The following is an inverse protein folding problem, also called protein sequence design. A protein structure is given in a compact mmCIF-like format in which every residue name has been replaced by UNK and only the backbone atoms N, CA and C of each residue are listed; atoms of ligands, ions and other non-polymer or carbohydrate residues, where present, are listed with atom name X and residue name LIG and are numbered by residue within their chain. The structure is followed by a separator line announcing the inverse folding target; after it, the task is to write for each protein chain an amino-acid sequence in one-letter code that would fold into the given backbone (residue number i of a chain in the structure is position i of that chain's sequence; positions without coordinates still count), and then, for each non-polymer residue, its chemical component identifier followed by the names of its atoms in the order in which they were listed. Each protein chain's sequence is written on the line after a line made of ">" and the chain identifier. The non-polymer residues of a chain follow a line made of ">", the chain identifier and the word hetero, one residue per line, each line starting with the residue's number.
data_IF_014033380478
#
_entry.id   IF_014033380478
#
_cell.length_a   1.000
_cell.length_b   1.000
_cell.length_c   1.000
_cell.angle_alpha   90.00
_cell.angle_beta   90.00
_cell.angle_gamma   90.00
#
_symmetry.space_group_name_H-M   'P 1'
#
loop_
_entity.id
_entity.type
_entity.pdbx_description
1 polymer ?
#
# COMPACT_ATOMS: atom_id res chain seq x y z
N UNK A 1 -51.38 -32.32 50.41
CA UNK A 1 -49.90 -32.26 50.63
C UNK A 1 -49.42 -32.43 49.55
N UNK A 2 -49.47 -31.70 48.68
CA UNK A 2 -48.63 -30.11 48.51
C UNK A 2 -47.16 -30.86 47.52
N UNK A 3 -47.01 -30.42 46.55
CA UNK A 3 -45.85 -30.31 46.12
C UNK A 3 -45.16 -28.86 46.92
N UNK A 4 -43.88 -29.21 46.71
CA UNK A 4 -43.31 -27.89 46.71
C UNK A 4 -42.24 -27.76 44.90
N UNK A 5 -43.18 -26.35 44.16
CA UNK A 5 -42.31 -25.96 43.18
C UNK A 5 -41.06 -25.33 43.83
N UNK A 6 -39.89 -24.95 43.36
CA UNK A 6 -39.42 -23.98 43.67
C UNK A 6 -38.32 -23.67 41.93
N UNK A 7 -39.34 -23.03 41.11
CA UNK A 7 -38.46 -22.00 40.37
C UNK A 7 -37.84 -21.23 41.17
N UNK A 8 -36.71 -20.76 41.02
CA UNK A 8 -36.40 -19.58 40.13
C UNK A 8 -34.85 -19.56 39.97
N UNK A 9 -34.48 -19.37 38.45
CA UNK A 9 -33.45 -18.42 37.71
C UNK A 9 -32.50 -18.03 38.51
N UNK A 10 -31.50 -18.57 37.39
CA UNK A 10 -30.30 -18.30 36.84
C UNK A 10 -30.10 -18.68 34.89
N UNK A 11 -30.94 -18.09 34.29
CA UNK A 11 -29.80 -16.71 33.52
C UNK A 11 -29.54 -17.20 32.48
N UNK A 12 -29.88 -17.34 30.87
CA UNK A 12 -29.85 -16.73 29.59
C UNK A 12 -28.79 -17.80 29.32
N UNK A 13 -29.33 -18.81 28.61
CA UNK A 13 -28.80 -18.97 26.82
C UNK A 13 -29.76 -17.89 25.96
N UNK A 14 -28.68 -17.07 25.53
CA UNK A 14 -29.34 -17.16 23.82
C UNK A 14 -28.31 -17.55 23.41
N UNK A 15 -28.35 -19.10 22.20
CA UNK A 15 -27.48 -19.24 20.66
C UNK A 15 -27.46 -17.91 20.25
N UNK A 16 -26.85 -17.00 19.94
CA UNK A 16 -26.48 -15.82 18.95
C UNK A 16 -25.31 -15.09 19.20
N UNK A 17 -24.16 -15.62 18.90
CA UNK A 17 -22.55 -14.84 18.31
C UNK A 17 -22.10 -15.87 17.71
N UNK A 18 -21.69 -16.10 16.35
CA UNK A 18 -20.33 -16.49 16.15
C UNK A 18 -19.15 -15.20 16.70
N UNK A 19 -18.35 -16.03 17.67
CA UNK A 19 -16.95 -15.26 17.32
C UNK A 19 -15.94 -15.52 16.61
N UNK A 20 -15.02 -14.69 15.59
CA UNK A 20 -14.72 -13.34 15.73
C UNK A 20 -15.12 -12.97 14.12
N UNK A 21 -15.70 -11.74 13.99
CA UNK A 21 -15.61 -11.63 12.58
C UNK A 21 -13.35 -11.10 12.16
N UNK A 22 -12.74 -12.17 12.29
CA UNK A 22 -11.79 -12.25 11.66
C UNK A 22 -11.56 -11.76 10.04
N UNK A 23 -12.20 -10.66 9.78
CA UNK A 23 -11.43 -9.57 8.84
C UNK A 23 -10.40 -9.86 8.54
N UNK A 24 -10.12 -10.71 7.42
CA UNK A 24 -9.21 -10.63 5.84
C UNK A 24 -7.59 -10.73 7.07
N UNK A 25 -6.83 -11.44 7.84
CA UNK A 25 -5.26 -11.45 7.87
C UNK A 25 -4.83 -12.05 6.58
N UNK A 26 -5.45 -12.13 5.40
CA UNK A 26 -5.01 -12.77 4.14
C UNK A 26 -4.81 -11.48 3.30
N UNK A 27 -4.41 -10.28 3.82
CA UNK A 27 -4.44 -9.39 2.26
C UNK A 27 -2.92 -8.52 2.30
N UNK A 28 -2.41 -9.15 3.39
CA UNK A 28 -0.50 -8.83 3.07
C UNK A 28 0.38 -9.17 2.49
N UNK A 29 -0.36 -10.66 1.76
CA UNK A 29 0.58 -11.71 1.19
C UNK A 29 0.27 -10.97 -0.71
N UNK A 30 -0.73 -10.46 -0.97
CA UNK A 30 -1.08 -10.25 -2.21
C UNK A 30 -0.59 -8.85 -2.63
N UNK A 31 -0.20 -7.93 -1.69
CA UNK A 31 0.50 -6.08 -1.89
C UNK A 31 2.13 -7.35 -2.10
N UNK A 32 2.57 -8.18 -1.40
CA UNK A 32 3.87 -8.21 -1.30
C UNK A 32 4.29 -8.90 -3.39
N UNK A 33 3.22 -9.81 -3.99
CA UNK A 33 3.65 -10.30 -5.39
C UNK A 33 3.64 -8.95 -6.21
N UNK A 34 2.58 -8.29 -6.17
CA UNK A 34 2.31 -7.54 -7.01
C UNK A 34 3.69 -5.96 -7.18
N UNK A 35 4.06 -6.04 -5.91
CA UNK A 35 5.41 -4.70 -5.68
C UNK A 35 5.89 -5.70 -6.51
N UNK A 36 6.42 -7.18 -6.18
CA UNK A 36 7.86 -7.86 -6.89
C UNK A 36 7.67 -7.75 -8.25
N UNK A 37 6.56 -8.17 -9.03
CA UNK A 37 6.31 -8.07 -10.54
C UNK A 37 6.55 -6.65 -11.28
N UNK A 38 5.88 -5.72 -10.45
CA UNK A 38 6.26 -4.14 -10.99
C UNK A 38 7.35 -4.04 -10.75
N UNK A 39 8.56 -4.42 -9.34
CA UNK A 39 10.02 -4.15 -9.40
C UNK A 39 10.44 -4.83 -10.68
N UNK A 40 10.59 -6.18 -11.20
CA UNK A 40 11.36 -6.56 -11.91
C UNK A 40 10.66 -6.51 -13.50
N UNK A 41 9.89 -5.64 -13.75
CA UNK A 41 9.21 -5.03 -14.89
C UNK A 41 9.63 -3.50 -15.30
N UNK A 42 9.48 -2.39 -13.99
CA UNK A 42 9.88 -1.45 -14.46
C UNK A 42 10.82 -0.71 -13.48
N UNK A 43 11.37 -1.13 -12.56
CA UNK A 43 12.70 -1.20 -11.49
C UNK A 43 14.18 -0.57 -12.52
N UNK A 44 14.44 -1.69 -13.32
CA UNK A 44 15.35 -1.33 -14.18
C UNK A 44 15.56 -0.55 -15.31
N UNK A 45 14.50 -0.44 -16.19
CA UNK A 45 13.63 0.63 -17.04
C UNK A 45 14.13 2.20 -16.40
N UNK A 46 13.38 2.56 -15.15
CA UNK A 46 13.23 3.27 -14.66
C UNK A 46 14.30 4.07 -14.17
N UNK A 47 15.40 3.09 -13.50
CA UNK A 47 16.87 3.39 -13.12
C UNK A 47 17.49 3.68 -13.85
N UNK A 48 17.65 2.97 -15.31
CA UNK A 48 18.26 3.37 -16.59
C UNK A 48 17.88 4.78 -17.06
N UNK A 49 16.55 5.39 -17.14
CA UNK A 49 15.97 6.34 -17.53
C UNK A 49 16.85 7.45 -16.27
N UNK A 50 16.48 7.38 -15.14
CA UNK A 50 17.07 8.41 -14.44
C UNK A 50 18.81 8.30 -14.57
N UNK A 51 19.43 7.59 -14.78
CA UNK A 51 20.84 7.49 -14.81
C UNK A 51 21.15 7.78 -15.62
N UNK A 52 20.63 7.74 -17.00
CA UNK A 52 20.86 8.18 -18.60
C UNK A 52 19.81 10.13 -18.70
N UNK A 53 19.33 10.34 -17.37
CA UNK A 53 18.83 11.85 -17.60
C UNK A 53 17.81 11.62 -18.56
N UNK A 54 16.85 10.75 -18.84
CA UNK A 54 16.34 10.51 -20.00
C UNK A 54 15.06 10.40 -19.61
N UNK A 55 14.23 12.14 -19.12
CA UNK A 55 13.21 12.14 -18.56
C UNK A 55 12.04 12.07 -19.51
N UNK A 56 11.90 11.96 -21.03
CA UNK A 56 10.87 11.86 -21.66
C UNK A 56 10.92 9.91 -21.36
N UNK A 57 11.41 9.06 -21.85
CA UNK A 57 11.74 7.68 -21.19
C UNK A 57 10.96 7.43 -20.06
N UNK A 58 11.17 8.08 -18.84
CA UNK A 58 10.86 7.95 -18.16
C UNK A 58 9.19 8.67 -17.84
N UNK A 59 8.90 9.83 -18.47
CA UNK A 59 7.26 10.35 -18.52
C UNK A 59 6.82 8.73 -18.69
N UNK A 60 6.93 8.47 -20.14
CA UNK A 60 6.28 7.25 -21.00
C UNK A 60 5.99 6.00 -19.84
N UNK A 61 7.15 5.62 -18.91
CA UNK A 61 7.32 4.89 -18.29
C UNK A 61 5.93 5.15 -17.14
N UNK A 62 5.82 6.28 -16.68
CA UNK A 62 5.17 6.73 -15.69
C UNK A 62 3.91 6.78 -15.50
N UNK A 63 3.47 7.73 -16.87
CA UNK A 63 1.86 7.41 -17.45
C UNK A 63 1.60 6.25 -17.99
N UNK A 64 1.88 5.13 -17.94
CA UNK A 64 1.78 3.79 -18.17
C UNK A 64 1.48 3.39 -16.76
N UNK A 65 1.99 3.60 -15.56
CA UNK A 65 1.73 3.05 -14.22
C UNK A 65 0.40 4.14 -13.45
N UNK A 66 -0.15 2.93 -12.15
CA UNK A 66 -1.00 3.36 -11.30
C UNK A 66 -0.34 4.10 -10.40
N UNK A 67 -1.22 5.36 -9.97
CA UNK A 67 -0.56 6.35 -8.68
C UNK A 67 0.23 5.55 -7.26
N UNK A 68 -0.17 4.07 -7.53
CA UNK A 68 0.02 3.13 -6.66
C UNK A 68 1.46 2.66 -6.88
N UNK A 69 1.55 1.84 -8.25
CA UNK A 69 2.79 1.53 -8.90
C UNK A 69 3.58 2.96 -8.70
N UNK A 70 3.36 4.22 -9.19
CA UNK A 70 4.61 5.22 -8.92
C UNK A 70 5.28 5.24 -7.54
N UNK A 71 4.05 5.30 -6.77
CA UNK A 71 4.02 5.56 -5.17
C UNK A 71 5.66 4.21 -4.62
N UNK A 72 5.36 2.96 -5.18
CA UNK A 72 6.25 1.56 -4.98
C UNK A 72 7.33 2.09 -5.29
N UNK A 73 7.43 2.35 -6.78
CA UNK A 73 9.27 2.62 -7.42
C UNK A 73 9.47 3.51 -6.92
N UNK A 74 9.33 4.76 -6.72
CA UNK A 74 9.64 5.24 -5.61
C UNK A 74 10.50 4.79 -4.44
N UNK A 75 9.48 4.26 -3.81
CA UNK A 75 9.79 3.61 -2.75
C UNK A 75 11.35 2.25 -2.62
N UNK A 76 11.22 1.97 -4.03
CA UNK A 76 12.25 1.04 -4.25
C UNK A 76 13.62 2.06 -4.42
N UNK A 77 13.43 2.97 -4.89
CA UNK A 77 15.24 3.78 -5.18
C UNK A 77 15.29 4.36 -4.09
N UNK A 78 16.70 4.63 -4.36
CA UNK A 78 17.49 5.03 -2.88
C UNK A 78 17.45 6.76 -3.07
N UNK A 79 17.45 7.80 -1.92
CA UNK A 79 17.28 8.79 -1.85
C UNK A 79 17.57 9.36 -3.40
N UNK A 80 18.84 9.49 -3.67
CA UNK A 80 19.18 10.47 -4.49
C UNK A 80 18.57 10.29 -5.84
N UNK A 81 18.71 9.05 -6.61
CA UNK A 81 17.62 8.33 -7.54
C UNK A 81 15.84 9.12 -7.35
N UNK A 82 15.53 8.90 -6.27
CA UNK A 82 14.01 9.51 -5.93
C UNK A 82 14.22 10.70 -6.06
N UNK A 83 14.76 11.70 -5.80
CA UNK A 83 15.18 13.06 -5.96
C UNK A 83 15.29 13.17 -7.16
N UNK A 84 15.85 12.80 -8.43
CA UNK A 84 16.32 12.86 -9.56
C UNK A 84 15.23 12.77 -10.72
N UNK A 85 14.67 11.68 -9.93
CA UNK A 85 13.27 10.99 -10.64
C UNK A 85 11.70 12.62 -10.58
N UNK A 86 11.61 12.45 -9.32
CA UNK A 86 11.16 14.07 -9.23
C UNK A 86 11.67 15.30 -9.61
N UNK A 87 12.67 15.86 -9.79
CA UNK A 87 13.06 16.56 -10.54
C UNK A 87 12.74 16.75 -12.27
N UNK A 88 13.13 15.20 -12.41
CA UNK A 88 12.71 14.83 -14.20
C UNK A 88 11.29 15.06 -14.78
N UNK A 89 10.64 14.54 -13.38
CA UNK A 89 8.83 14.86 -14.01
C UNK A 89 8.16 15.78 -13.79
N UNK A 90 9.20 17.41 -12.73
CA UNK A 90 8.67 18.48 -13.18
C UNK A 90 8.80 19.02 -11.94
N UNK A 91 9.48 18.47 -10.97
CA UNK A 91 9.51 18.89 -9.87
C UNK A 91 8.71 18.48 -8.90
N UNK A 92 7.39 18.20 -8.87
CA UNK A 92 6.42 17.99 -7.97
C UNK A 92 5.76 16.45 -8.72
N UNK A 93 4.94 15.54 -7.40
CA UNK A 93 4.62 14.71 -7.45
C UNK A 93 3.10 15.04 -7.15
N UNK A 94 2.14 14.43 -8.34
CA UNK A 94 0.83 14.19 -8.13
C UNK A 94 0.40 13.79 -7.04
N UNK A 95 -1.01 14.44 -6.28
CA UNK A 95 -2.18 14.73 -5.56
C UNK A 95 -2.12 13.02 -4.98
N UNK A 96 -2.69 12.35 -6.34
CA UNK A 96 -2.65 10.50 -6.16
C UNK A 96 -1.13 10.17 -5.56
N UNK A 97 -0.20 10.28 -6.67
CA UNK A 97 1.07 9.74 -6.04
C UNK A 97 1.01 9.77 -4.49
N UNK A 98 1.22 10.95 -4.26
CA UNK A 98 1.48 11.61 -3.06
C UNK A 98 0.54 10.88 -1.98
N UNK A 99 -0.55 10.36 -2.22
CA UNK A 99 -2.07 9.90 -1.10
C UNK A 99 -1.36 8.33 -1.03
N UNK A 100 -0.81 7.66 -2.05
CA UNK A 100 -0.01 6.17 -1.67
C UNK A 100 1.21 6.38 -1.52
N UNK A 101 2.11 7.06 -1.52
CA UNK A 101 3.09 6.85 -0.94
C UNK A 101 3.11 6.58 0.51
N UNK A 102 4.23 5.80 0.91
CA UNK A 102 4.61 5.31 2.26
C UNK A 102 5.25 6.47 2.67
N UNK A 103 4.76 6.13 4.48
CA UNK A 103 5.09 7.37 5.59
C UNK A 103 6.80 7.50 5.68
N UNK A 104 7.87 7.11 5.18
CA UNK A 104 9.11 6.82 5.47
C UNK A 104 9.55 7.98 4.46
N UNK A 105 8.82 7.48 3.23
CA UNK A 105 9.15 7.83 1.88
C UNK A 105 8.86 9.76 1.82
N UNK A 106 7.79 10.04 2.31
CA UNK A 106 6.82 11.08 1.88
C UNK A 106 7.72 11.95 3.09
N UNK A 107 8.18 11.72 4.24
CA UNK A 107 9.11 12.67 5.00
C UNK A 107 10.51 12.68 4.13
N UNK A 108 11.20 12.16 3.54
CA UNK A 108 12.15 12.18 2.62
C UNK A 108 11.77 13.35 1.32
N UNK A 109 10.41 13.44 0.90
CA UNK A 109 10.33 13.94 -0.61
C UNK A 109 9.15 15.34 0.21
N UNK A 110 8.81 15.46 1.54
CA UNK A 110 8.37 16.84 1.99
C UNK A 110 9.78 17.70 2.82
N UNK A 111 10.23 18.25 2.24
CA UNK A 111 11.91 19.00 2.90
C UNK A 111 11.12 20.76 2.75
#
# INVERSE_FOLDING_TARGET
>A
MSEPAAEDERLREPEGAPPPDERDEEDEEESSGVVEALAEKYLDPAYEAIEADDAARLEEIVEELHPADVADLLGLLEEEEREKMIEMLGGELDAEVLAELDADVKDSVIL
#
